data_IF_149580285168
#
_entry.id   IF_149580285168
#
_cell.length_a   1.000
_cell.length_b   1.000
_cell.length_c   1.000
_cell.angle_alpha   90.00
_cell.angle_beta   90.00
_cell.angle_gamma   90.00
#
_symmetry.space_group_name_H-M   'P 1'
#
loop_
_entity.id
_entity.type
_entity.pdbx_description
1 polymer ?
#
# COMPACT_ATOMS: atom_id res chain seq x y z
N UNK A 1 27.59 56.76 6.40
CA UNK A 1 29.06 55.90 6.99
C UNK A 1 29.36 54.69 5.84
N UNK A 2 30.58 54.31 5.30
CA UNK A 2 30.93 53.33 4.05
C UNK A 2 31.17 52.20 5.12
N UNK A 3 31.10 50.99 4.17
CA UNK A 3 31.83 50.27 3.86
C UNK A 3 31.14 48.68 3.20
N UNK A 4 31.14 48.50 1.87
CA UNK A 4 32.78 47.78 0.98
C UNK A 4 32.06 46.67 1.47
N UNK A 5 31.78 46.11 0.29
CA UNK A 5 32.25 45.14 -0.80
C UNK A 5 32.27 43.51 -0.56
N UNK A 6 31.97 43.13 -1.58
CA UNK A 6 32.68 43.07 -3.52
C UNK A 6 31.60 41.53 -3.86
N UNK A 7 31.31 42.28 -5.60
CA UNK A 7 30.88 41.49 -6.45
C UNK A 7 31.96 40.04 -6.35
N UNK A 8 32.11 39.19 -7.53
CA UNK A 8 32.41 38.04 -8.37
C UNK A 8 32.48 36.90 -8.00
N UNK A 9 31.86 35.50 -8.87
CA UNK A 9 31.50 35.54 -10.74
C UNK A 9 31.28 34.48 -10.29
N UNK A 10 30.63 34.12 -12.41
CA UNK A 10 30.14 33.67 -12.18
C UNK A 10 31.23 31.97 -12.94
N UNK A 11 30.63 30.83 -12.53
CA UNK A 11 31.08 29.76 -13.30
C UNK A 11 30.42 28.39 -13.30
N UNK A 12 30.38 28.33 -14.89
CA UNK A 12 29.69 27.30 -15.67
C UNK A 12 30.73 26.25 -16.03
N UNK A 13 30.17 24.97 -15.43
CA UNK A 13 30.54 23.79 -15.92
C UNK A 13 29.99 22.72 -16.79
N UNK A 14 29.38 22.68 -18.26
CA UNK A 14 29.63 21.81 -18.83
C UNK A 14 30.66 21.08 -18.60
N UNK A 15 30.18 19.40 -18.75
CA UNK A 15 31.03 18.44 -19.05
C UNK A 15 30.67 17.18 -20.24
N UNK A 16 30.53 16.99 -20.99
CA UNK A 16 29.92 16.23 -22.04
C UNK A 16 30.67 15.10 -22.11
N UNK A 17 30.24 13.96 -22.92
CA UNK A 17 31.02 12.89 -23.09
C UNK A 17 31.76 11.72 -22.53
N UNK A 18 31.55 10.52 -22.28
CA UNK A 18 31.89 9.57 -22.71
C UNK A 18 31.23 7.96 -22.85
N UNK A 19 30.77 7.74 -23.62
CA UNK A 19 30.43 6.45 -23.78
C UNK A 19 31.37 5.27 -24.14
N UNK A 20 31.14 4.15 -22.97
CA UNK A 20 32.07 3.20 -23.85
C UNK A 20 30.92 1.24 -23.43
N UNK A 21 30.00 1.14 -24.53
CA UNK A 21 29.76 -0.12 -24.46
C UNK A 21 30.44 -0.97 -24.17
N UNK A 22 30.01 -2.13 -24.16
CA UNK A 22 30.51 -3.53 -23.57
C UNK A 22 29.47 -4.59 -24.92
N UNK A 23 29.35 -4.70 -25.99
CA UNK A 23 28.94 -5.49 -26.76
C UNK A 23 30.00 -6.92 -26.88
N UNK A 24 28.94 -7.84 -26.05
CA UNK A 24 29.94 -9.42 -26.13
C UNK A 24 29.07 -10.11 -26.90
N UNK A 25 29.68 -10.39 -28.16
CA UNK A 25 28.82 -11.51 -29.55
C UNK A 25 28.93 -12.54 -29.66
N UNK A 26 28.32 -13.30 -30.11
CA UNK A 26 28.33 -14.72 -29.95
C UNK A 26 29.33 -15.66 -30.55
N UNK A 27 29.28 -16.95 -30.75
CA UNK A 27 30.12 -18.23 -31.43
C UNK A 27 28.74 -19.05 -31.26
N UNK A 28 28.36 -19.78 -32.96
CA UNK A 28 28.35 -21.11 -33.14
C UNK A 28 27.97 -22.21 -32.66
N UNK A 29 27.31 -23.33 -32.76
CA UNK A 29 26.69 -24.07 -33.76
C UNK A 29 27.07 -25.12 -33.92
N UNK A 30 26.10 -25.98 -33.78
CA UNK A 30 25.31 -27.60 -34.58
C UNK A 30 26.09 -28.38 -33.64
N UNK A 31 25.70 -29.93 -33.88
CA UNK A 31 24.36 -30.55 -34.33
C UNK A 31 23.44 -31.27 -33.07
N UNK A 32 22.44 -31.48 -33.68
CA UNK A 32 20.79 -32.11 -33.46
C UNK A 32 21.33 -34.27 -32.64
N UNK A 33 20.52 -34.48 -31.96
CA UNK A 33 20.98 -36.02 -31.93
C UNK A 33 19.82 -36.39 -30.31
N UNK A 34 18.81 -37.03 -30.61
CA UNK A 34 18.58 -38.20 -29.65
C UNK A 34 17.13 -37.46 -28.48
N UNK A 35 16.48 -38.03 -28.98
CA UNK A 35 15.05 -38.14 -27.94
C UNK A 35 15.45 -39.10 -26.60
N UNK A 36 15.34 -38.11 -25.70
CA UNK A 36 14.95 -39.18 -24.30
C UNK A 36 13.99 -38.45 -23.48
N UNK A 37 13.38 -39.27 -23.22
CA UNK A 37 11.86 -39.17 -21.78
C UNK A 37 12.66 -39.20 -20.93
N UNK A 38 12.57 -38.37 -19.92
CA UNK A 38 13.51 -38.13 -18.53
C UNK A 38 12.18 -37.27 -17.84
N UNK A 39 11.55 -38.72 -16.56
CA UNK A 39 10.50 -38.27 -15.76
C UNK A 39 11.27 -37.44 -14.85
N UNK A 40 10.88 -36.08 -14.67
CA UNK A 40 11.14 -35.34 -13.57
C UNK A 40 11.15 -35.99 -12.20
N UNK A 41 12.12 -36.03 -11.18
CA UNK A 41 13.25 -35.92 -10.04
C UNK A 41 12.63 -35.51 -9.20
N UNK A 42 11.90 -35.57 -7.99
CA UNK A 42 11.41 -34.70 -7.29
C UNK A 42 12.43 -34.18 -6.28
N UNK A 43 13.67 -33.16 -6.94
CA UNK A 43 14.58 -32.95 -6.43
C UNK A 43 14.99 -31.24 -7.53
N UNK A 44 14.10 -30.91 -8.36
CA UNK A 44 13.83 -29.63 -8.50
C UNK A 44 12.86 -29.02 -7.95
N UNK A 45 12.04 -29.68 -7.18
CA UNK A 45 11.06 -28.43 -5.77
C UNK A 45 12.20 -28.52 -5.31
N UNK A 46 13.04 -28.52 -4.98
CA UNK A 46 13.96 -28.22 -3.54
C UNK A 46 14.69 -26.73 -3.83
N UNK A 47 15.26 -26.40 -4.96
CA UNK A 47 16.07 -25.45 -4.71
C UNK A 47 15.42 -23.95 -5.12
N UNK A 48 14.43 -23.74 -4.54
CA UNK A 48 13.81 -22.35 -3.88
C UNK A 48 13.86 -21.90 -2.47
N UNK A 49 14.67 -22.71 -1.76
CA UNK A 49 14.90 -22.04 -0.62
C UNK A 49 15.92 -21.04 -0.23
N UNK A 50 15.79 -20.20 -0.88
CA UNK A 50 17.58 -18.86 -0.32
C UNK A 50 17.48 -19.73 1.00
N UNK A 51 18.67 -19.51 1.51
CA UNK A 51 19.05 -19.42 2.66
C UNK A 51 18.37 -18.50 3.90
N UNK A 52 17.31 -18.84 4.65
CA UNK A 52 16.33 -18.29 5.33
C UNK A 52 17.07 -17.52 6.68
N UNK A 53 17.64 -16.37 6.82
CA UNK A 53 18.10 -16.27 8.35
C UNK A 53 16.97 -15.68 9.03
N UNK A 54 16.42 -17.00 9.52
CA UNK A 54 14.76 -16.21 10.40
C UNK A 54 15.18 -15.18 11.38
N UNK A 55 16.43 -14.91 11.87
CA UNK A 55 16.69 -13.38 12.50
C UNK A 55 16.41 -12.24 11.73
N UNK A 56 16.73 -12.16 10.06
CA UNK A 56 16.63 -11.05 9.50
C UNK A 56 15.40 -10.52 9.11
N UNK A 57 14.36 -11.18 9.19
CA UNK A 57 13.39 -11.86 8.08
C UNK A 57 12.02 -11.82 8.97
N UNK A 58 11.40 -11.69 10.06
CA UNK A 58 10.28 -12.26 11.07
C UNK A 58 9.43 -12.71 10.08
N UNK A 59 8.73 -13.83 10.40
CA UNK A 59 7.60 -14.69 9.91
C UNK A 59 6.25 -14.28 10.94
N UNK A 60 5.10 -14.22 9.74
CA UNK A 60 3.71 -13.88 10.58
C UNK A 60 3.59 -15.01 11.56
N UNK A 61 3.23 -14.48 12.89
CA UNK A 61 3.28 -16.07 14.02
C UNK A 61 1.49 -15.60 14.61
N UNK A 62 1.30 -16.83 14.63
CA UNK A 62 -0.37 -17.04 15.56
C UNK A 62 0.04 -17.21 16.74
N UNK A 63 -0.67 -16.69 17.67
CA UNK A 63 -0.85 -17.60 19.22
C UNK A 63 -2.22 -17.72 19.44
N UNK A 64 -2.63 -18.88 19.98
CA UNK A 64 -4.21 -18.74 20.33
C UNK A 64 -5.36 -18.58 18.83
N UNK A 65 -4.72 -18.84 17.89
CA UNK A 65 -5.78 -18.61 16.75
C UNK A 65 -5.12 -16.77 16.34
N UNK A 66 -4.64 -16.02 17.41
CA UNK A 66 -4.65 -14.58 16.94
C UNK A 66 -3.13 -14.59 16.72
N UNK A 67 -2.93 -13.22 15.43
CA UNK A 67 -1.72 -12.81 15.15
C UNK A 67 -1.27 -12.09 15.92
N UNK A 68 0.46 -12.01 16.23
CA UNK A 68 1.22 -11.26 16.72
C UNK A 68 2.22 -10.66 16.44
N UNK A 69 2.91 -9.65 16.92
CA UNK A 69 4.12 -9.21 16.63
C UNK A 69 4.75 -9.45 16.71
N UNK A 70 5.86 -10.09 16.25
CA UNK A 70 6.80 -10.97 17.54
C UNK A 70 8.04 -10.22 17.76
N UNK A 71 7.82 -9.24 17.11
CA UNK A 71 9.01 -8.11 17.70
C UNK A 71 8.60 -6.82 18.52
N UNK A 72 7.10 -6.95 18.87
CA UNK A 72 6.63 -6.24 20.28
C UNK A 72 6.64 -6.72 21.54
N UNK A 73 7.31 -5.35 22.25
CA UNK A 73 6.66 -5.82 23.65
C UNK A 73 5.65 -4.96 24.37
N UNK A 74 4.80 -4.26 23.58
CA UNK A 74 3.78 -3.27 23.63
C UNK A 74 2.56 -3.65 23.97
N UNK A 75 2.08 -3.57 24.74
CA UNK A 75 0.69 -3.91 24.99
C UNK A 75 -0.47 -2.93 24.60
N UNK A 76 -1.65 -3.50 23.44
CA UNK A 76 -2.39 -2.21 22.85
C UNK A 76 -3.04 -1.93 24.63
N UNK A 77 -3.40 -0.61 24.49
CA UNK A 77 -3.77 0.18 25.41
C UNK A 77 -5.20 -0.38 26.00
N UNK A 78 -5.96 -0.35 27.09
CA UNK A 78 -7.37 -1.38 27.26
C UNK A 78 -8.29 -0.17 26.93
N UNK A 79 -9.45 -1.01 26.50
CA UNK A 79 -10.18 -0.11 26.05
C UNK A 79 -10.39 1.43 26.44
N UNK A 80 -10.58 1.10 27.96
CA UNK A 80 -10.90 1.97 29.19
C UNK A 80 -9.80 3.20 29.10
N UNK A 81 -8.76 2.78 28.70
CA UNK A 81 -7.70 3.85 28.80
C UNK A 81 -7.92 4.83 27.41
N UNK A 82 -8.66 3.56 25.98
CA UNK A 82 -8.72 4.75 24.81
C UNK A 82 -9.63 5.06 25.09
N UNK A 83 -10.88 4.77 25.68
CA UNK A 83 -12.35 5.78 26.18
C UNK A 83 -12.00 6.89 26.77
N UNK A 84 -10.74 6.79 27.91
CA UNK A 84 -10.48 8.14 28.54
C UNK A 84 -9.63 9.21 28.00
N UNK A 85 -9.08 8.70 27.14
CA UNK A 85 -8.12 9.50 25.73
C UNK A 85 -9.58 9.86 24.84
N UNK A 86 -10.79 9.33 24.46
CA UNK A 86 -11.56 9.77 23.34
C UNK A 86 -12.11 11.08 23.72
N UNK A 87 -12.26 10.87 25.45
CA UNK A 87 -12.98 11.84 26.50
C UNK A 87 -12.52 12.84 26.93
N UNK A 88 -10.87 12.54 26.93
CA UNK A 88 -10.62 13.18 27.89
C UNK A 88 -9.20 14.32 27.07
N UNK A 89 -8.80 14.08 26.11
CA UNK A 89 -7.76 14.51 25.26
C UNK A 89 -8.17 15.96 24.71
N UNK A 90 -7.42 17.16 24.97
CA UNK A 90 -7.78 18.10 23.85
C UNK A 90 -8.03 18.23 22.69
N UNK A 91 -8.35 18.14 21.76
CA UNK A 91 -8.05 18.47 20.21
C UNK A 91 -7.46 19.33 19.78
N UNK A 92 -6.07 18.76 19.13
CA UNK A 92 -4.95 19.29 18.48
C UNK A 92 -4.79 19.18 17.15
N UNK A 93 -6.03 18.82 16.57
CA UNK A 93 -5.72 18.57 15.10
C UNK A 93 -5.97 19.53 14.16
N UNK A 94 -5.88 20.64 14.91
CA UNK A 94 -5.83 21.89 13.94
C UNK A 94 -6.98 21.69 12.79
N UNK A 95 -7.84 21.14 13.09
CA UNK A 95 -8.95 20.89 11.99
C UNK A 95 -10.04 21.85 11.97
N UNK A 96 -10.85 22.38 11.07
CA UNK A 96 -11.98 23.59 11.32
C UNK A 96 -12.83 22.86 11.87
N UNK A 97 -13.45 23.02 13.32
CA UNK A 97 -14.32 22.13 13.97
C UNK A 97 -14.77 20.88 14.08
N UNK A 98 -15.84 20.31 13.95
CA UNK A 98 -15.29 18.08 14.29
C UNK A 98 -15.20 17.89 15.54
N UNK A 99 -15.00 19.12 16.70
CA UNK A 99 -14.78 18.71 17.75
C UNK A 99 -16.38 18.91 18.80
N UNK A 100 -16.31 18.05 20.15
CA UNK A 100 -17.32 18.14 20.85
C UNK A 100 -18.17 19.66 20.94
N UNK A 101 -17.64 20.55 21.19
CA UNK A 101 -18.13 22.17 21.07
C UNK A 101 -18.74 22.45 19.72
N UNK A 102 -18.46 21.79 18.65
CA UNK A 102 -18.74 22.55 17.43
C UNK A 102 -20.03 21.81 16.98
N UNK A 103 -20.59 20.36 17.91
CA UNK A 103 -21.67 19.58 17.77
C UNK A 103 -21.13 18.32 16.75
N UNK A 104 -20.24 18.31 16.21
CA UNK A 104 -19.21 17.49 15.01
C UNK A 104 -19.23 17.92 14.04
N UNK A 105 -19.54 19.56 13.70
CA UNK A 105 -20.00 20.25 12.53
C UNK A 105 -18.46 20.85 12.31
N UNK A 106 -18.11 20.63 11.08
CA UNK A 106 -17.11 21.08 10.38
C UNK A 106 -17.26 22.95 9.59
N UNK A 107 -16.42 23.78 9.35
CA UNK A 107 -16.04 24.62 8.51
C UNK A 107 -15.98 24.99 7.34
N UNK A 108 -16.89 24.15 6.89
CA UNK A 108 -16.59 23.98 5.29
C UNK A 108 -15.54 25.28 4.46
N UNK A 109 -16.05 26.31 4.56
CA UNK A 109 -15.33 27.37 4.21
C UNK A 109 -13.68 27.75 4.17
N UNK A 110 -13.69 27.29 5.70
CA UNK A 110 -12.36 27.27 5.93
C UNK A 110 -11.44 25.83 5.79
N UNK A 111 -12.25 24.51 5.47
CA UNK A 111 -11.82 23.73 4.84
C UNK A 111 -11.72 23.32 3.16
N UNK A 112 -12.22 24.01 2.93
CA UNK A 112 -12.37 24.41 1.33
C UNK A 112 -11.06 25.13 0.88
N UNK A 113 -10.89 26.43 2.06
CA UNK A 113 -9.31 26.83 1.77
C UNK A 113 -8.09 26.11 2.27
N UNK A 114 -8.46 25.35 3.13
CA UNK A 114 -6.87 24.98 3.90
C UNK A 114 -6.81 23.46 3.05
N UNK A 115 -7.79 22.59 2.57
CA UNK A 115 -7.59 21.28 2.25
C UNK A 115 -8.42 21.28 1.36
N UNK A 116 -8.46 22.00 -0.16
CA UNK A 116 -9.40 21.92 -0.92
C UNK A 116 -9.14 20.53 -1.92
N UNK A 117 -10.50 20.45 -1.86
CA UNK A 117 -10.98 18.62 -2.64
C UNK A 117 -10.64 18.91 -4.31
N UNK A 118 -9.77 18.53 -4.70
CA UNK A 118 -9.76 18.83 -6.06
C UNK A 118 -9.75 17.26 -7.15
N UNK A 119 -10.65 17.38 -8.55
CA UNK A 119 -11.32 16.24 -8.87
C UNK A 119 -10.17 16.02 -9.23
N UNK A 120 -9.86 14.67 -9.84
CA UNK A 120 -8.40 14.31 -10.77
C UNK A 120 -8.29 14.15 -12.20
N UNK A 121 -7.07 14.58 -12.79
CA UNK A 121 -7.36 14.51 -13.97
C UNK A 121 -7.61 13.46 -14.84
N UNK A 122 -8.95 13.28 -15.60
CA UNK A 122 -9.45 12.53 -16.30
C UNK A 122 -8.76 11.95 -16.99
N UNK A 123 -8.42 13.07 -17.93
CA UNK A 123 -7.11 12.81 -19.04
C UNK A 123 -6.08 11.62 -18.87
N UNK A 124 -5.16 12.23 -17.44
CA UNK A 124 -3.93 12.17 -17.16
C UNK A 124 -4.37 10.50 -16.65
N UNK A 125 -5.18 9.99 -15.90
CA UNK A 125 -5.71 9.08 -15.57
C UNK A 125 -5.91 8.06 -16.53
N UNK A 126 -6.33 8.30 -17.59
CA UNK A 126 -6.88 7.71 -18.64
C UNK A 126 -5.37 7.02 -19.75
N UNK A 127 -4.42 8.06 -19.05
CA UNK A 127 -3.18 8.24 -20.47
C UNK A 127 -1.90 8.41 -19.40
N UNK A 128 -1.69 7.55 -18.56
CA UNK A 128 -0.82 8.07 -17.73
C UNK A 128 0.72 7.92 -18.92
N UNK A 129 1.99 8.03 -18.25
CA UNK A 129 2.93 8.92 -18.79
C UNK A 129 3.64 7.71 -18.92
N UNK A 130 4.25 6.75 -20.40
CA UNK A 130 4.93 5.97 -20.49
C UNK A 130 6.44 6.01 -19.67
N UNK A 131 6.90 5.20 -19.06
CA UNK A 131 8.08 4.89 -17.86
C UNK A 131 7.97 5.97 -16.99
N UNK A 132 6.77 5.95 -16.13
CA UNK A 132 6.66 6.82 -14.81
C UNK A 132 6.24 5.72 -14.30
N UNK A 133 5.98 6.53 -12.87
CA UNK A 133 5.18 6.23 -11.67
C UNK A 133 4.08 7.61 -11.59
N UNK A 134 2.71 7.16 -11.28
CA UNK A 134 1.87 8.34 -10.94
C UNK A 134 1.45 7.88 -9.63
N UNK A 135 1.16 8.95 -8.74
CA UNK A 135 0.55 8.92 -7.82
C UNK A 135 -0.92 9.67 -7.42
N UNK A 136 -2.41 8.93 -6.87
CA UNK A 136 -3.22 10.42 -7.08
C UNK A 136 -3.67 9.70 -5.65
N UNK A 137 -3.75 10.82 -4.86
CA UNK A 137 -4.27 10.69 -3.46
C UNK A 137 -6.07 10.89 -3.76
N UNK A 138 -6.64 9.78 -2.93
CA UNK A 138 -7.89 9.67 -2.93
C UNK A 138 -8.32 9.97 -1.50
N UNK A 139 -7.64 10.14 -0.83
CA UNK A 139 -7.92 10.42 0.64
C UNK A 139 -7.67 9.76 1.64
N UNK A 140 -7.38 10.06 3.17
CA UNK A 140 -7.06 9.09 3.73
C UNK A 140 -6.02 8.32 3.47
N UNK A 141 -5.86 6.92 3.74
CA UNK A 141 -5.10 6.01 2.92
C UNK A 141 -5.12 5.65 1.51
N UNK A 142 -6.38 5.78 0.91
CA UNK A 142 -7.43 5.50 -0.66
C UNK A 142 -5.70 6.26 -1.53
N UNK A 143 -5.12 4.93 -2.32
CA UNK A 143 -4.35 5.95 -3.27
C UNK A 143 -4.38 4.97 -4.47
N UNK A 144 -4.70 5.81 -5.48
CA UNK A 144 -4.39 4.89 -7.12
C UNK A 144 -2.78 4.95 -7.35
N UNK A 145 -1.97 3.92 -7.64
CA UNK A 145 -0.92 4.11 -8.21
C UNK A 145 -1.00 3.50 -9.78
N UNK A 146 -0.18 4.39 -10.63
CA UNK A 146 -0.34 4.11 -11.88
C UNK A 146 0.98 3.54 -12.35
N UNK A 147 1.74 2.58 -12.57
CA UNK A 147 3.07 1.94 -12.70
C UNK A 147 3.23 0.93 -14.17
N UNK A 148 3.79 0.53 -14.34
CA UNK A 148 3.89 -0.51 -15.16
C UNK A 148 3.23 -1.00 -16.47
N UNK A 149 2.19 0.05 -16.17
CA UNK A 149 0.96 -0.38 -17.15
C UNK A 149 -0.44 -0.83 -16.53
N UNK A 150 -0.25 -0.86 -14.95
CA UNK A 150 -1.38 -1.14 -14.20
C UNK A 150 -1.81 -0.09 -13.05
N UNK A 151 -2.84 -0.35 -13.31
CA UNK A 151 -3.84 1.01 -11.85
C UNK A 151 -3.90 0.10 -11.30
N UNK A 152 -3.35 0.70 -9.97
CA UNK A 152 -3.40 -0.02 -8.64
C UNK A 152 -4.01 0.67 -7.56
N UNK A 153 -5.09 0.55 -6.63
CA UNK A 153 -5.95 0.95 -5.87
C UNK A 153 -5.77 0.48 -4.28
N UNK A 154 -5.43 0.76 -3.45
CA UNK A 154 -4.93 0.30 -2.16
C UNK A 154 -5.83 1.20 -1.15
N UNK A 155 -6.25 0.23 -0.20
CA UNK A 155 -7.14 0.79 0.97
C UNK A 155 -8.44 1.65 0.68
N UNK A 156 -9.01 0.88 -0.49
CA UNK A 156 -10.26 1.58 -1.17
C UNK A 156 -11.29 2.29 0.17
N UNK A 157 -11.50 3.62 0.22
CA UNK A 157 -12.67 3.47 1.07
C UNK A 157 -13.10 5.12 0.55
N UNK A 158 -14.13 4.94 -0.53
CA UNK A 158 -15.48 5.85 -0.86
C UNK A 158 -16.73 6.57 -0.18
N UNK A 159 -16.65 5.69 0.96
CA UNK A 159 -17.71 6.15 1.87
C UNK A 159 -17.58 7.11 2.76
N UNK A 160 -18.52 7.98 3.51
CA UNK A 160 -18.91 9.07 3.70
C UNK A 160 -18.25 8.68 5.29
N UNK A 161 -19.27 7.56 5.94
CA UNK A 161 -18.81 7.11 7.11
C UNK A 161 -17.36 6.03 7.42
N UNK A 162 -16.88 5.95 7.99
CA UNK A 162 -15.74 5.08 8.81
C UNK A 162 -16.70 4.09 9.98
N UNK A 163 -16.80 2.63 9.47
CA UNK A 163 -18.08 1.91 10.45
C UNK A 163 -18.84 0.72 9.73
N UNK A 164 -19.12 -0.10 10.69
CA UNK A 164 -19.67 -1.32 10.58
C UNK A 164 -21.49 -1.03 9.68
N UNK A 165 -21.54 0.00 9.98
CA UNK A 165 -23.44 0.45 9.43
C UNK A 165 -23.35 1.91 8.94
N UNK A 166 -23.87 2.78 7.85
CA UNK A 166 -23.96 3.80 7.13
C UNK A 166 -24.57 4.92 8.02
N UNK A 167 -24.11 6.12 8.34
CA UNK A 167 -24.57 6.64 8.93
C UNK A 167 -24.33 6.56 10.46
N UNK A 168 -23.62 5.83 10.86
CA UNK A 168 -23.15 5.95 12.21
C UNK A 168 -21.50 5.34 12.16
N UNK A 169 -20.37 5.67 12.86
CA UNK A 169 -19.29 5.83 12.90
C UNK A 169 -18.75 7.34 12.73
N UNK A 170 -17.22 7.62 12.63
CA UNK A 170 -16.56 8.50 12.07
C UNK A 170 -16.80 9.11 10.39
N UNK A 171 -17.45 10.43 10.58
CA UNK A 171 -18.02 10.65 8.92
C UNK A 171 -16.58 11.68 8.89
N UNK A 172 -16.32 11.27 7.32
CA UNK A 172 -15.06 12.21 6.59
C UNK A 172 -15.54 13.58 6.68
N UNK A 173 -14.70 14.23 7.35
CA UNK A 173 -14.86 15.63 6.96
C UNK A 173 -14.25 16.37 5.94
N UNK A 174 -13.52 15.85 4.44
CA UNK A 174 -13.42 15.84 3.35
C UNK A 174 -14.26 14.74 2.42
N UNK A 175 -15.06 15.26 1.52
CA UNK A 175 -15.28 14.34 0.68
C UNK A 175 -14.23 13.44 -0.03
N UNK A 176 -14.89 12.37 -0.74
CA UNK A 176 -13.41 10.92 -1.67
C UNK A 176 -13.88 12.71 -2.85
N UNK A 177 -12.67 12.63 -3.67
CA UNK A 177 -12.59 13.51 -5.09
C UNK A 177 -13.12 13.16 -6.23
N UNK A 178 -13.33 12.26 -6.17
CA UNK A 178 -14.07 11.03 -7.19
C UNK A 178 -15.09 9.98 -6.57
N UNK A 179 -15.79 9.36 -7.37
CA UNK A 179 -16.52 8.22 -7.46
C UNK A 179 -16.14 7.42 -7.70
N UNK A 180 -16.26 5.78 -7.04
CA UNK A 180 -15.90 4.41 -7.68
C UNK A 180 -16.12 4.64 -9.35
N UNK A 181 -17.01 5.01 -9.78
CA UNK A 181 -17.17 5.12 -11.50
C UNK A 181 -16.88 6.10 -12.11
N UNK A 182 -15.87 7.01 -11.54
CA UNK A 182 -15.22 7.96 -12.28
C UNK A 182 -13.57 7.12 -12.06
N UNK A 183 -12.77 6.35 -11.60
CA UNK A 183 -12.17 5.58 -11.49
C UNK A 183 -11.31 5.11 -12.67
N UNK A 184 -10.36 4.96 -13.24
CA UNK A 184 -9.88 4.33 -15.05
C UNK A 184 -10.02 2.86 -14.17
N UNK A 185 -10.02 1.94 -15.07
CA UNK A 185 -10.08 0.41 -15.38
C UNK A 185 -8.97 0.51 -14.09
N UNK A 186 -9.21 -0.43 -13.12
CA UNK A 186 -8.42 -1.15 -12.16
C UNK A 186 -8.35 -2.68 -12.02
N UNK A 187 -6.86 -2.99 -12.01
CA UNK A 187 -6.24 -4.31 -12.67
C UNK A 187 -5.73 -4.50 -11.25
N UNK A 188 -5.68 -4.19 -9.74
CA UNK A 188 -5.36 -4.83 -8.44
C UNK A 188 -6.05 -3.95 -7.54
N UNK A 189 -6.50 -4.11 -6.34
CA UNK A 189 -6.48 -3.69 -5.26
C UNK A 189 -5.80 -4.26 -4.45
N UNK A 190 -5.32 -3.45 -3.22
CA UNK A 190 -4.42 -3.89 -2.14
C UNK A 190 -5.17 -3.78 -0.94
N UNK A 191 -4.72 -4.78 -0.07
CA UNK A 191 -5.22 -4.45 1.10
C UNK A 191 -4.62 -4.40 1.82
N UNK A 192 -4.26 -3.27 3.21
CA UNK A 192 -3.16 -3.66 4.39
C UNK A 192 -3.50 -4.11 5.50
N UNK A 193 -4.56 -3.63 5.96
CA UNK A 193 -5.21 -4.34 7.48
C UNK A 193 -6.70 -4.49 7.41
N UNK A 194 -7.53 -4.95 8.05
CA UNK A 194 -9.12 -4.90 8.29
C UNK A 194 -9.73 -3.61 8.68
N UNK A 195 -9.28 -2.93 9.36
CA UNK A 195 -9.97 -1.73 9.70
C UNK A 195 -11.18 -1.11 8.68
N UNK A 196 -12.17 -0.64 9.54
CA UNK A 196 -12.91 -0.14 8.67
C UNK A 196 -12.86 1.23 8.01
N UNK A 197 -11.46 2.21 8.11
CA UNK A 197 -11.28 3.13 7.17
C UNK A 197 -9.66 2.83 6.46
N UNK A 198 -9.80 1.47 6.26
CA UNK A 198 -9.01 1.20 5.09
C UNK A 198 -9.60 -0.25 4.01
N UNK A 199 -10.85 -1.16 5.09
CA UNK A 199 -11.68 -1.73 4.33
C UNK A 199 -13.06 -1.13 4.38
N UNK A 200 -13.60 -0.93 3.95
CA UNK A 200 -14.77 -0.40 3.68
C UNK A 200 -15.79 -1.46 2.37
N UNK A 201 -16.44 -2.14 3.33
CA UNK A 201 -17.52 -2.98 2.35
C UNK A 201 -18.16 -2.17 1.45
N UNK A 202 -18.87 -1.15 1.52
CA UNK A 202 -19.28 -0.72 0.25
C UNK A 202 -18.57 -0.29 -0.94
N UNK A 203 -17.31 0.05 -0.54
CA UNK A 203 -16.17 0.27 -1.64
C UNK A 203 -15.84 -0.78 -2.64
N UNK A 204 -15.53 -2.04 -1.55
CA UNK A 204 -15.33 -3.54 -2.08
C UNK A 204 -16.79 -3.86 -2.84
N UNK A 205 -18.21 -3.53 -2.88
CA UNK A 205 -19.05 -3.88 -2.95
C UNK A 205 -19.34 -3.04 -4.80
N UNK A 206 -18.60 -1.51 -4.61
CA UNK A 206 -19.19 -0.67 -5.89
C UNK A 206 -18.04 -1.43 -7.03
N UNK A 207 -16.68 -1.69 -6.44
CA UNK A 207 -15.36 -2.08 -7.33
C UNK A 207 -15.80 -3.42 -7.51
N UNK A 208 -16.27 -4.00 -7.16
CA UNK A 208 -16.74 -5.79 -7.30
C UNK A 208 -17.63 -5.74 -8.59
N UNK A 209 -18.60 -4.38 -8.19
CA UNK A 209 -20.21 -4.64 -8.94
C UNK A 209 -19.62 -3.90 -10.62
N UNK A 210 -18.50 -3.06 -10.40
CA UNK A 210 -17.75 -2.29 -11.60
C UNK A 210 -16.66 -3.35 -12.36
N UNK A 211 -16.10 -3.71 -11.78
CA UNK A 211 -14.48 -4.19 -12.35
C UNK A 211 -15.06 -5.82 -12.32
N UNK A 212 -16.10 -6.24 -11.71
CA UNK A 212 -16.38 -8.11 -11.57
C UNK A 212 -14.74 -8.63 -11.76
N UNK A 213 -14.58 -9.64 -12.43
CA UNK A 213 -13.74 -10.97 -12.52
C UNK A 213 -12.55 -10.32 -12.95
N UNK A 214 -12.17 -9.07 -13.25
CA UNK A 214 -10.89 -8.30 -14.02
C UNK A 214 -10.15 -7.59 -12.52
N UNK A 215 -10.87 -7.59 -12.26
CA UNK A 215 -9.98 -7.09 -10.65
C UNK A 215 -9.52 -8.03 -9.77
N UNK A 216 -8.46 -8.16 -9.38
CA UNK A 216 -7.55 -8.71 -8.41
C UNK A 216 -7.75 -7.99 -7.11
N UNK A 217 -7.65 -9.12 -6.04
CA UNK A 217 -7.84 -8.60 -5.07
C UNK A 217 -6.42 -8.92 -4.29
N UNK A 218 -5.52 -8.19 -3.52
CA UNK A 218 -4.08 -8.67 -3.13
C UNK A 218 -4.64 -8.04 -0.96
N UNK A 219 -4.80 -9.62 -0.45
CA UNK A 219 -5.11 -9.10 0.74
C UNK A 219 -4.79 -9.43 1.80
N UNK A 220 -4.34 -9.41 3.11
CA UNK A 220 -3.40 -10.01 4.11
C UNK A 220 -4.20 -11.75 4.89
N UNK A 221 -3.36 -12.22 5.15
CA UNK A 221 -3.72 -13.91 5.51
C UNK A 221 -4.88 -13.48 6.69
N UNK A 222 -5.70 -14.30 6.44
CA UNK A 222 -7.43 -14.12 7.18
C UNK A 222 -8.28 -13.40 6.52
N UNK A 223 -8.22 -12.78 5.58
CA UNK A 223 -9.23 -11.45 5.07
C UNK A 223 -9.84 -12.65 3.74
N UNK A 224 -9.32 -13.17 2.98
CA UNK A 224 -9.96 -13.94 1.91
C UNK A 224 -11.59 -14.37 2.26
N UNK A 225 -12.11 -14.94 3.12
CA UNK A 225 -13.57 -15.44 3.71
C UNK A 225 -14.17 -14.03 3.53
N UNK A 226 -13.45 -13.17 4.28
CA UNK A 226 -14.50 -11.89 3.90
C UNK A 226 -14.78 -10.97 2.72
N UNK A 227 -13.54 -10.99 2.38
CA UNK A 227 -13.50 -10.57 0.58
C UNK A 227 -14.45 -11.03 -0.66
N UNK A 228 -14.24 -12.75 -0.17
CA UNK A 228 -15.63 -13.39 -0.95
C UNK A 228 -16.68 -13.48 -0.53
N UNK A 229 -17.34 -13.17 0.48
CA UNK A 229 -18.73 -12.18 1.09
C UNK A 229 -18.99 -11.32 0.41
N UNK A 230 -18.04 -10.75 0.09
CA UNK A 230 -18.61 -10.03 -0.52
C UNK A 230 -18.77 -9.39 -1.95
N UNK A 231 -18.38 -10.65 -2.24
CA UNK A 231 -18.58 -11.27 -4.27
C UNK A 231 -17.37 -11.09 -4.56
N UNK A 232 -16.36 -10.94 -4.19
CA UNK A 232 -15.10 -10.74 -4.86
C UNK A 232 -14.25 -12.46 -5.49
N UNK A 233 -14.29 -12.83 -6.26
CA UNK A 233 -14.22 -14.25 -6.16
C UNK A 233 -12.25 -14.31 -6.71
N UNK A 234 -11.50 -13.72 -7.56
CA UNK A 234 -10.01 -13.32 -7.90
C UNK A 234 -9.18 -12.53 -6.32
N UNK A 235 -9.33 -13.45 -5.60
CA UNK A 235 -8.37 -13.05 -4.49
C UNK A 235 -7.43 -13.85 -3.91
N UNK A 236 -6.03 -13.36 -4.03
CA UNK A 236 -4.97 -13.84 -3.25
C UNK A 236 -4.54 -13.08 -1.72
N UNK A 237 -4.31 -14.51 -1.56
CA UNK A 237 -4.42 -14.06 0.81
C UNK A 237 -3.06 -14.29 0.70
N UNK A 238 -1.78 -13.47 1.30
CA UNK A 238 -0.62 -13.38 1.25
C UNK A 238 -0.28 -13.56 2.73
N UNK A 239 0.55 -14.06 3.61
CA UNK A 239 1.68 -13.64 4.74
C UNK A 239 2.59 -12.74 4.62
N UNK A 240 3.73 -12.13 5.43
CA UNK A 240 4.49 -11.60 5.54
C UNK A 240 5.72 -11.83 4.68
N UNK A 241 6.43 -11.30 3.70
CA UNK A 241 7.79 -11.60 3.16
C UNK A 241 7.01 -12.49 1.85
N UNK A 242 5.82 -12.99 1.78
CA UNK A 242 5.06 -13.16 0.41
C UNK A 242 5.11 -12.69 -0.87
N UNK A 243 5.27 -12.97 -1.86
CA UNK A 243 5.44 -12.28 -3.07
C UNK A 243 4.52 -13.01 -4.23
N UNK A 244 3.90 -12.18 -5.02
CA UNK A 244 2.93 -12.81 -5.76
C UNK A 244 2.84 -12.22 -7.31
N UNK A 245 3.26 -12.20 -8.18
CA UNK A 245 3.53 -11.83 -9.34
C UNK A 245 1.79 -11.05 -9.95
N UNK A 246 1.85 -10.18 -10.74
CA UNK A 246 0.48 -9.86 -11.66
C UNK A 246 0.57 -11.28 -12.70
N UNK A 247 -0.62 -11.95 -12.77
CA UNK A 247 -0.88 -12.88 -13.92
C UNK A 247 -0.65 -12.21 -15.56
N UNK A 248 -1.46 -11.37 -16.11
CA UNK A 248 -0.95 -10.95 -16.85
C UNK A 248 0.80 -10.45 -16.98
N UNK A 249 1.95 -10.32 -15.96
CA UNK A 249 3.33 -9.85 -16.09
C UNK A 249 3.85 -10.89 -15.29
N UNK A 250 4.01 -11.91 -16.11
CA UNK A 250 4.75 -13.31 -15.54
C UNK A 250 5.89 -13.67 -16.05
N UNK A 251 6.27 -12.72 -17.25
CA UNK A 251 7.73 -12.96 -17.63
C UNK A 251 8.51 -12.16 -16.34
N UNK A 252 10.05 -12.61 -16.40
CA UNK A 252 10.76 -12.16 -15.26
C UNK A 252 11.16 -10.42 -15.99
N UNK A 253 10.87 -9.88 -17.30
CA UNK A 253 11.57 -9.14 -17.84
C UNK A 253 10.73 -8.14 -17.48
N UNK A 254 8.88 -8.70 -17.95
CA UNK A 254 8.15 -7.48 -17.40
C UNK A 254 6.83 -7.97 -16.28
N UNK A 255 7.95 -8.78 -15.34
CA UNK A 255 6.92 -8.89 -14.01
C UNK A 255 6.45 -7.97 -13.11
N UNK A 256 5.46 -7.83 -12.35
CA UNK A 256 5.01 -6.60 -11.25
C UNK A 256 4.67 -8.08 -10.43
N UNK A 257 5.77 -7.69 -9.20
CA UNK A 257 5.47 -8.48 -8.04
C UNK A 257 4.94 -7.22 -6.67
N UNK A 258 3.99 -8.44 -6.18
CA UNK A 258 2.90 -7.76 -4.77
C UNK A 258 3.69 -8.51 -3.47
N UNK A 259 4.68 -8.11 -2.69
CA UNK A 259 5.07 -8.03 -1.62
C UNK A 259 4.30 -7.93 -0.40
N UNK A 260 4.01 -8.77 0.20
CA UNK A 260 3.29 -8.15 1.26
C UNK A 260 4.21 -8.24 2.65
N UNK A 261 4.27 -7.17 3.07
CA UNK A 261 5.23 -6.43 3.98
C UNK A 261 4.61 -6.31 5.39
N UNK A 262 5.62 -6.53 6.35
CA UNK A 262 5.06 -6.57 7.44
C UNK A 262 5.11 -5.30 8.11
N UNK A 263 4.21 -4.63 9.20
CA UNK A 263 4.09 -3.48 9.29
C UNK A 263 3.87 -3.82 11.08
N UNK A 264 4.00 -2.71 11.79
CA UNK A 264 3.70 -2.47 13.33
C UNK A 264 2.18 -2.15 13.51
N UNK A 265 1.26 -2.72 13.66
CA UNK A 265 0.07 -2.73 13.63
C UNK A 265 -0.84 -3.84 14.49
N UNK A 266 -2.35 -4.00 13.83
CA UNK A 266 -3.04 -4.67 14.63
C UNK A 266 -4.33 -4.50 13.54
N UNK A 267 -5.30 -5.53 13.84
CA UNK A 267 -6.69 -5.77 13.24
C UNK A 267 -7.83 -5.71 14.10
N UNK A 268 -8.94 -5.50 13.55
CA UNK A 268 -9.98 -5.66 14.45
C UNK A 268 -11.60 -4.81 13.57
N UNK A 269 -12.73 -5.83 13.70
CA UNK A 269 -14.13 -5.04 12.52
C UNK A 269 -15.15 -5.56 14.17
N UNK A 270 -15.38 -6.25 14.63
CA UNK A 270 -15.55 -7.13 15.49
C UNK A 270 -15.93 -7.19 16.82
N UNK A 271 -16.58 -7.22 17.69
CA UNK A 271 -15.98 -7.34 19.68
C UNK A 271 -14.74 -8.78 19.84
N UNK A 272 -14.87 -9.93 18.89
CA UNK A 272 -14.03 -10.68 19.59
C UNK A 272 -12.89 -11.25 18.10
N UNK A 273 -12.81 -10.76 16.99
CA UNK A 273 -11.73 -10.84 16.21
C UNK A 273 -10.76 -10.17 15.81
N UNK A 274 -9.95 -9.79 17.26
CA UNK A 274 -8.72 -9.00 17.35
C UNK A 274 -7.56 -9.83 16.95
N UNK A 275 -7.35 -9.27 15.77
CA UNK A 275 -5.80 -9.70 15.20
C UNK A 275 -6.22 -11.53 14.72
N UNK A 276 -7.05 -11.98 14.66
CA UNK A 276 -7.69 -13.16 13.60
C UNK A 276 -7.04 -13.05 11.78
N UNK A 277 -7.61 -11.81 11.24
CA UNK A 277 -6.49 -11.51 10.22
C UNK A 277 -5.26 -10.79 10.65
N UNK A 278 -4.44 -10.36 9.40
CA UNK A 278 -3.26 -10.16 9.67
C UNK A 278 -2.91 -8.84 9.22
N UNK A 279 -2.20 -8.25 8.88
CA UNK A 279 -1.81 -6.53 9.25
C UNK A 279 -0.32 -6.51 8.71
N UNK A 280 -0.15 -5.36 7.59
CA UNK A 280 0.91 -5.29 6.78
C UNK A 280 1.44 -4.11 5.95
N UNK A 281 2.16 -4.40 5.07
CA UNK A 281 2.41 -2.87 4.27
C UNK A 281 2.66 -3.51 3.08
N UNK A 282 2.69 -3.25 1.61
CA UNK A 282 2.77 -3.54 0.48
C UNK A 282 4.07 -3.22 -0.37
N UNK A 283 4.84 -3.72 -0.65
CA UNK A 283 5.96 -3.38 -1.63
C UNK A 283 5.49 -3.98 -2.70
N UNK A 284 5.66 -3.27 -3.98
CA UNK A 284 5.10 -2.94 -5.19
C UNK A 284 6.02 -2.96 -6.49
N UNK A 285 7.06 -4.24 -6.97
CA UNK A 285 8.35 -4.51 -7.22
C UNK A 285 8.15 -4.17 -8.75
N UNK A 286 8.15 -3.42 -9.67
CA UNK A 286 8.33 -3.60 -11.22
C UNK A 286 9.49 -3.67 -11.80
N UNK A 287 9.51 -4.08 -13.26
CA UNK A 287 11.04 -4.12 -13.75
C UNK A 287 11.50 -2.02 -14.02
N UNK A 288 11.01 -1.50 -14.08
CA UNK A 288 11.60 -0.15 -13.89
C UNK A 288 11.38 0.48 -12.74
N UNK A 289 9.99 0.92 -12.06
CA UNK A 289 9.76 1.75 -10.80
C UNK A 289 9.23 0.56 -9.40
N UNK A 290 9.57 1.17 -8.38
CA UNK A 290 9.10 0.60 -7.20
C UNK A 290 8.32 1.43 -6.68
N UNK A 291 7.35 0.85 -6.10
CA UNK A 291 6.34 1.55 -5.25
C UNK A 291 6.04 0.57 -3.33
N UNK A 292 6.37 1.77 -2.27
CA UNK A 292 5.74 1.38 -0.63
C UNK A 292 4.69 1.76 -0.45
N UNK A 293 3.56 0.93 -0.15
CA UNK A 293 2.89 1.51 1.10
C UNK A 293 2.38 1.10 1.96
N UNK A 294 3.10 1.81 3.59
CA UNK A 294 3.33 1.69 4.52
C UNK A 294 2.30 1.04 5.53
N UNK A 295 0.76 1.14 4.92
CA UNK A 295 -0.08 0.75 5.23
C UNK A 295 -0.39 1.40 6.98
N UNK A 296 -1.27 1.44 7.79
CA UNK A 296 -1.12 2.19 9.41
C UNK A 296 0.04 1.16 10.35
N UNK A 297 1.15 2.16 10.39
CA UNK A 297 2.21 1.39 10.89
C UNK A 297 2.82 2.44 11.89
N UNK A 298 2.99 2.14 13.16
CA UNK A 298 4.32 2.92 14.17
C UNK A 298 5.56 2.92 13.40
N UNK A 299 6.70 3.48 13.89
CA UNK A 299 7.93 3.34 13.58
C UNK A 299 8.35 2.01 14.63
N UNK A 300 9.11 1.07 13.21
CA UNK A 300 10.09 -0.23 13.78
C UNK A 300 10.97 -0.50 12.98
N UNK A 301 11.72 -0.91 13.61
CA UNK A 301 13.25 -1.37 12.96
C UNK A 301 12.96 -2.53 11.27
N UNK A 302 11.77 -2.68 10.85
CA UNK A 302 11.46 -3.61 9.69
C UNK A 302 11.37 -3.05 8.60
N UNK A 303 11.76 -1.31 8.75
CA UNK A 303 11.53 -0.71 7.56
C UNK A 303 12.80 -0.82 6.85
N UNK A 304 13.66 -0.87 8.00
CA UNK A 304 15.16 -0.93 7.28
C UNK A 304 15.58 -2.43 6.70
N UNK A 305 14.87 -3.56 7.04
CA UNK A 305 14.52 -4.99 6.21
C UNK A 305 14.12 -5.33 5.37
N UNK A 306 12.88 -4.22 4.56
CA UNK A 306 11.95 -4.14 3.81
C UNK A 306 12.97 -2.98 2.66
N UNK A 307 13.50 -2.10 3.39
CA UNK A 307 14.46 -0.75 2.19
C UNK A 307 15.73 -2.30 1.65
N UNK A 308 16.47 -2.69 2.52
CA UNK A 308 17.49 -3.92 2.33
C UNK A 308 17.16 -4.68 1.22
N UNK A 309 15.51 -5.60 1.35
CA UNK A 309 15.18 -6.18 0.56
C UNK A 309 14.55 -5.97 -0.54
N UNK A 310 14.34 -4.75 -0.94
CA UNK A 310 13.12 -4.29 -2.13
C UNK A 310 13.38 -3.10 -2.35
N UNK A 311 14.67 -1.93 -1.87
CA UNK A 311 14.92 -0.77 -2.38
C UNK A 311 15.92 -0.78 -3.38
N UNK A 312 16.39 0.54 -4.24
CA UNK A 312 15.65 1.29 -3.51
C UNK A 312 14.15 2.01 -4.29
N UNK A 313 13.71 2.56 -3.53
CA UNK A 313 11.68 2.94 -3.72
C UNK A 313 11.88 4.08 -4.55
N UNK A 314 11.14 4.03 -5.57
CA UNK A 314 10.52 5.52 -6.16
C UNK A 314 9.79 6.73 -5.67
N UNK A 315 8.65 6.04 -5.05
CA UNK A 315 7.57 6.65 -4.08
C UNK A 315 7.26 5.57 -2.84
N UNK A 316 6.80 6.18 -2.02
CA UNK A 316 6.44 5.38 -1.00
C UNK A 316 5.37 6.45 -0.02
N UNK A 317 4.24 6.03 0.02
CA UNK A 317 3.02 6.78 0.75
C UNK A 317 3.56 5.37 2.37
N UNK A 318 3.43 6.84 3.15
CA UNK A 318 3.81 6.99 4.84
C UNK A 318 2.64 7.46 5.38
N UNK A 319 1.77 7.20 6.49
CA UNK A 319 0.97 7.55 7.53
C UNK A 319 1.71 8.61 8.23
N UNK A 320 0.81 9.84 8.52
CA UNK A 320 0.77 11.07 9.04
C UNK A 320 0.46 11.80 10.18
N UNK A 321 -0.76 11.13 10.00
CA UNK A 321 -1.76 11.41 11.72
C UNK A 321 -1.71 9.87 12.36
N UNK A 322 -3.23 10.29 13.01
CA UNK A 322 -3.71 9.68 14.29
C UNK A 322 -2.40 8.47 15.22
N UNK A 323 -1.85 9.42 15.59
CA UNK A 323 -0.56 9.71 16.45
C UNK A 323 -0.48 10.28 18.07
N UNK A 324 -1.61 10.75 18.25
CA UNK A 324 -1.92 11.34 19.72
C UNK A 324 -3.25 10.82 20.07
N UNK A 325 -3.11 10.78 21.74
CA UNK A 325 -1.61 10.87 22.46
C UNK A 325 -0.62 10.13 22.43
N UNK A 326 0.74 10.32 22.52
CA UNK A 326 1.95 9.53 21.93
C UNK A 326 2.15 8.68 23.43
#
# INVERSE_FOLDING_TARGET
MLRKLGRRGFFHFQNTDLIRSAVIRSSEGIPLHGRQKTTATSTERENAKLFYDSTEYPKAKKVNGRFVLPWSGSRLPSMLVAAQWFLGSPNNSSVPGGGLKDFFQFDDKKLDRTLPVLKPDKARLESPASNSIQLTWIGHATVLVQMEGLNILIDPVFSDYCGAVQGFGVKRYRPAPCTVDELPEIDAVCISHNHYDHLDYNSVCNLNKRFGHKLLWYVPMGLRPWIKNCGCNNVFELEWWDELSHPNFTKDEKAVKFAFTPAQHWCRRGLNDTNEVLWGSWSIIGPQHRFFFAGDSGYCHIFKQIGKRYGPFDLAAIPIGAYEPR
#
